data_IF_903417818382
#
_entry.id   IF_903417818382
#
_cell.length_a   1.000
_cell.length_b   1.000
_cell.length_c   1.000
_cell.angle_alpha   90.00
_cell.angle_beta   90.00
_cell.angle_gamma   90.00
#
_symmetry.space_group_name_H-M   'P 1'
#
loop_
_entity.id
_entity.type
_entity.pdbx_description
1 polymer ?
#
# COMPACT_ATOMS: atom_id res chain seq x y z
N UNK A 1 -22.10 -30.11 -18.05
CA UNK A 1 -21.63 -28.83 -19.24
C UNK A 1 -21.81 -27.34 -18.17
N UNK A 2 -22.65 -27.06 -17.98
CA UNK A 2 -22.42 -25.66 -17.34
C UNK A 2 -22.05 -25.86 -15.95
N UNK A 3 -21.42 -26.75 -15.53
CA UNK A 3 -20.82 -26.76 -14.25
C UNK A 3 -19.68 -26.24 -14.36
N UNK A 4 -19.04 -26.55 -15.78
CA UNK A 4 -17.82 -26.43 -15.68
C UNK A 4 -17.10 -24.83 -15.57
N UNK A 5 -18.38 -24.06 -15.55
CA UNK A 5 -18.22 -22.75 -15.68
C UNK A 5 -17.68 -22.38 -14.56
N UNK A 6 -18.67 -23.10 -13.29
CA UNK A 6 -18.75 -22.53 -12.14
C UNK A 6 -17.08 -22.76 -11.31
N UNK A 7 -16.35 -23.98 -11.63
CA UNK A 7 -15.35 -24.35 -11.52
C UNK A 7 -14.06 -23.26 -11.70
N UNK A 8 -14.29 -22.81 -12.69
CA UNK A 8 -13.20 -21.72 -13.25
C UNK A 8 -13.25 -20.15 -12.29
N UNK A 9 -14.34 -19.84 -12.25
CA UNK A 9 -15.06 -18.77 -11.17
C UNK A 9 -14.33 -18.94 -10.16
N UNK A 10 -14.32 -20.27 -9.21
CA UNK A 10 -13.94 -20.33 -7.98
C UNK A 10 -12.22 -20.31 -7.85
N UNK A 11 -12.13 -20.51 -9.04
CA UNK A 11 -10.18 -20.39 -9.01
C UNK A 11 -9.98 -19.07 -8.66
N UNK A 12 -10.62 -18.50 -9.65
CA UNK A 12 -10.20 -16.96 -9.67
C UNK A 12 -10.48 -16.57 -8.21
N UNK A 13 -11.29 -16.45 -7.52
CA UNK A 13 -11.87 -16.18 -6.05
C UNK A 13 -10.20 -16.88 -5.16
N UNK A 14 -9.74 -17.61 -5.08
CA UNK A 14 -8.74 -17.54 -4.25
C UNK A 14 -7.59 -17.23 -4.46
N UNK A 15 -6.91 -16.64 -5.98
CA UNK A 15 -6.08 -16.31 -5.63
C UNK A 15 -6.31 -14.64 -5.22
N UNK A 16 -7.90 -13.92 -4.98
CA UNK A 16 -7.52 -12.96 -4.70
C UNK A 16 -7.58 -13.03 -2.99
N UNK A 17 -7.81 -14.00 -2.02
CA UNK A 17 -7.61 -14.24 -0.71
C UNK A 17 -5.78 -14.18 -0.46
N UNK A 18 -4.83 -13.69 -1.34
CA UNK A 18 -3.63 -13.36 -0.90
C UNK A 18 -2.96 -12.06 -1.96
N UNK A 19 -4.46 -11.68 -2.36
CA UNK A 19 -3.54 -10.57 -2.92
C UNK A 19 -3.40 -9.29 -1.89
N UNK A 20 -2.27 -8.47 -2.50
CA UNK A 20 -1.77 -7.50 -1.70
C UNK A 20 -3.29 -6.41 -1.76
N UNK A 21 -2.49 -5.46 -0.53
CA UNK A 21 -3.51 -4.30 -0.90
C UNK A 21 -2.88 -2.92 -0.99
N UNK A 22 -3.68 -1.84 -1.78
CA UNK A 22 -2.67 -0.72 -1.24
C UNK A 22 -3.78 0.52 -0.99
N UNK A 23 -2.96 1.34 -0.71
CA UNK A 23 -3.60 2.44 0.27
C UNK A 23 -3.12 3.63 -0.79
N UNK A 24 -3.65 4.57 -0.50
CA UNK A 24 -3.53 5.98 -1.12
C UNK A 24 -3.11 6.61 0.20
N UNK A 25 -2.19 8.04 0.40
CA UNK A 25 -2.43 9.01 1.17
C UNK A 25 -1.22 9.61 1.54
N UNK A 26 -1.62 10.89 2.27
CA UNK A 26 -0.08 11.64 2.51
C UNK A 26 0.60 11.44 3.77
N UNK A 27 1.58 11.61 3.83
CA UNK A 27 2.61 11.26 4.90
C UNK A 27 2.59 12.08 5.63
N UNK A 28 1.37 12.03 7.34
CA UNK A 28 1.82 12.85 8.10
C UNK A 28 2.82 13.13 9.08
N UNK A 29 3.41 11.94 9.25
CA UNK A 29 4.65 11.79 10.10
C UNK A 29 5.17 10.78 9.75
N UNK A 30 6.76 10.78 9.94
CA UNK A 30 7.56 9.65 9.35
C UNK A 30 8.78 9.65 10.35
N UNK A 31 9.69 8.54 10.34
CA UNK A 31 11.14 9.14 11.35
C UNK A 31 11.85 10.02 10.88
N UNK A 32 12.58 10.85 11.71
CA UNK A 32 13.64 11.57 11.50
C UNK A 32 14.64 11.02 11.04
N UNK A 33 15.39 10.12 11.45
CA UNK A 33 16.91 9.88 10.74
C UNK A 33 17.21 8.43 9.98
N UNK A 34 15.51 8.17 9.66
CA UNK A 34 16.28 7.03 9.06
C UNK A 34 14.06 6.30 8.20
N UNK A 35 14.14 5.79 7.39
CA UNK A 35 12.92 5.22 7.03
C UNK A 35 11.91 4.61 7.91
N UNK A 36 12.96 3.32 8.28
CA UNK A 36 12.33 2.55 9.80
C UNK A 36 12.21 3.04 11.05
N UNK A 37 10.84 2.56 10.83
CA UNK A 37 9.97 3.11 12.12
C UNK A 37 8.68 3.24 11.76
N UNK A 38 7.74 4.00 12.92
CA UNK A 38 6.43 4.49 12.35
C UNK A 38 5.92 5.66 11.56
N UNK A 39 5.41 5.30 10.72
CA UNK A 39 5.06 6.40 9.73
C UNK A 39 3.36 6.57 9.46
N UNK A 40 2.82 7.67 10.08
CA UNK A 40 1.60 7.85 9.89
C UNK A 40 0.62 8.58 8.63
N UNK A 41 0.20 7.89 7.72
CA UNK A 41 -0.37 8.04 6.40
C UNK A 41 -1.59 8.11 6.15
N UNK A 42 -2.48 8.85 6.22
CA UNK A 42 -3.66 9.43 6.06
C UNK A 42 -4.67 8.90 7.11
N UNK A 43 -4.65 9.09 8.63
CA UNK A 43 -4.62 8.43 9.77
C UNK A 43 -4.20 7.60 10.40
N UNK A 44 -3.74 6.58 9.13
CA UNK A 44 -3.08 5.30 9.93
C UNK A 44 -1.67 5.14 10.00
N UNK A 45 -1.73 4.18 10.98
CA UNK A 45 -0.02 3.93 11.34
C UNK A 45 0.24 2.90 10.47
N UNK A 46 1.92 3.23 10.05
CA UNK A 46 2.13 1.97 9.44
C UNK A 46 3.68 1.80 9.94
N UNK A 47 4.22 0.44 9.96
CA UNK A 47 4.97 -0.32 10.32
C UNK A 47 6.26 -0.46 9.41
N UNK A 48 7.29 0.47 9.26
CA UNK A 48 8.42 0.33 8.45
C UNK A 48 9.46 -0.13 8.71
N UNK A 49 9.80 -1.25 7.87
CA UNK A 49 11.01 -1.75 8.58
C UNK A 49 11.70 -2.22 7.64
N UNK A 50 13.44 -2.41 7.49
CA UNK A 50 14.42 -3.11 6.40
C UNK A 50 13.73 -3.41 5.53
N UNK A 51 13.05 -3.96 5.44
CA UNK A 51 12.42 -5.12 4.39
C UNK A 51 11.42 -4.06 3.50
N UNK A 52 10.94 -3.11 4.25
CA UNK A 52 9.91 -2.00 3.31
C UNK A 52 10.51 -1.20 2.25
N UNK A 53 10.72 -1.54 0.57
CA UNK A 53 11.01 -0.25 0.05
C UNK A 53 10.24 0.63 -0.31
N UNK A 54 11.00 1.96 0.04
CA UNK A 54 10.99 3.02 -0.38
C UNK A 54 10.93 3.25 -1.51
N UNK A 55 10.18 3.68 -2.42
CA UNK A 55 10.56 3.93 -3.85
C UNK A 55 10.15 6.07 -4.04
N UNK A 56 11.23 6.47 -4.22
CA UNK A 56 11.91 8.10 -4.33
C UNK A 56 11.90 8.17 -5.81
N UNK A 57 11.46 7.59 -6.82
CA UNK A 57 11.98 7.67 -8.08
C UNK A 57 10.91 9.12 -8.13
N UNK A 58 9.87 8.89 -8.10
CA UNK A 58 9.16 10.26 -8.84
C UNK A 58 9.09 11.39 -7.31
N UNK A 59 10.09 11.21 -6.76
CA UNK A 59 9.68 12.60 -5.18
C UNK A 59 10.22 11.98 -3.81
N UNK A 60 10.54 12.85 -3.06
CA UNK A 60 10.99 12.52 -1.87
C UNK A 60 10.23 11.79 -0.99
N UNK A 61 9.93 11.38 0.14
CA UNK A 61 9.39 10.78 0.85
C UNK A 61 9.82 11.75 1.85
N UNK A 62 8.50 12.75 2.20
CA UNK A 62 8.57 13.86 3.42
C UNK A 62 7.01 13.95 3.57
N UNK A 63 7.08 14.53 4.76
CA UNK A 63 5.76 14.92 5.60
C UNK A 63 4.59 15.90 4.33
N UNK A 64 3.99 15.29 3.79
CA UNK A 64 2.85 15.97 2.84
C UNK A 64 3.26 15.66 1.71
N UNK A 65 4.17 14.86 1.31
CA UNK A 65 4.27 13.70 0.35
C UNK A 65 3.06 13.16 -0.16
N UNK A 66 2.70 12.64 -1.18
CA UNK A 66 1.18 12.00 -1.49
C UNK A 66 2.21 10.36 -2.01
N UNK A 67 2.04 9.33 -1.04
CA UNK A 67 2.19 8.02 -1.53
C UNK A 67 1.14 7.04 -1.51
N UNK A 68 1.79 5.67 -2.08
CA UNK A 68 0.87 4.96 -2.11
C UNK A 68 1.13 3.63 -1.21
N UNK A 69 0.57 3.39 -0.87
CA UNK A 69 1.54 2.08 0.67
C UNK A 69 0.85 0.57 -0.10
N UNK A 70 1.63 -0.35 -0.32
CA UNK A 70 1.24 -1.49 -1.02
C UNK A 70 1.79 -2.74 0.68
N UNK A 71 0.49 -3.04 1.14
CA UNK A 71 0.91 -4.00 2.36
C UNK A 71 0.51 -5.62 1.21
N UNK A 72 1.60 -6.40 2.35
CA UNK A 72 1.30 -7.49 2.08
C UNK A 72 0.42 -8.53 2.61
N UNK A 73 -0.26 -9.50 1.76
CA UNK A 73 -1.47 -9.92 1.41
C UNK A 73 -1.14 -11.25 1.90
N UNK A 74 -0.33 -11.85 2.07
CA UNK A 74 0.38 -13.22 2.25
C UNK A 74 0.10 -13.60 3.60
N UNK A 75 0.19 -14.85 3.98
CA UNK A 75 -0.29 -15.55 5.53
C UNK A 75 0.68 -15.43 6.39
N UNK A 76 2.13 -15.12 5.98
CA UNK A 76 3.28 -15.37 6.77
C UNK A 76 3.10 -13.73 7.55
N UNK A 77 3.55 -13.00 6.49
CA UNK A 77 3.73 -11.50 6.61
C UNK A 77 2.55 -10.61 6.31
N UNK A 78 1.15 -10.95 6.86
CA UNK A 78 -0.10 -10.19 6.14
C UNK A 78 0.01 -9.37 6.83
N UNK A 79 -0.27 -7.90 6.53
CA UNK A 79 -0.06 -6.39 7.42
C UNK A 79 0.80 -5.92 7.42
N UNK A 80 1.99 -6.82 6.43
CA UNK A 80 3.20 -6.00 6.61
C UNK A 80 3.18 -5.05 5.34
N UNK A 81 4.21 -4.18 5.69
CA UNK A 81 4.44 -2.77 4.81
C UNK A 81 5.61 -3.34 3.96
N UNK A 82 4.86 -3.52 2.91
CA UNK A 82 6.11 -4.10 1.33
C UNK A 82 6.34 -3.19 0.72
N UNK A 83 5.76 -2.01 0.36
CA UNK A 83 6.57 -1.00 -0.74
C UNK A 83 5.66 0.32 -0.35
N UNK A 84 6.07 1.69 -0.25
CA UNK A 84 5.76 2.83 -0.02
C UNK A 84 6.14 3.55 -1.40
N UNK A 85 5.70 3.93 -2.15
CA UNK A 85 6.01 4.65 -3.55
C UNK A 85 5.71 5.78 -3.48
N UNK A 86 6.19 6.98 -3.53
CA UNK A 86 6.14 8.48 -3.38
C UNK A 86 5.81 8.79 -5.14
N UNK A 87 4.35 9.50 -5.21
CA UNK A 87 3.88 9.72 -6.42
C UNK A 87 4.63 10.93 -6.53
N UNK A 88 4.23 10.99 -8.05
CA UNK A 88 5.00 12.27 -8.50
C UNK A 88 3.97 13.48 -8.02
N UNK A 89 2.61 13.50 -8.09
CA UNK A 89 1.79 14.69 -7.91
C UNK A 89 0.54 14.10 -6.67
N UNK A 90 0.94 15.25 -6.20
CA UNK A 90 0.19 14.99 -4.55
C UNK A 90 -1.13 15.74 -4.96
N UNK A 91 -2.11 15.53 -5.74
CA UNK A 91 -3.56 15.70 -5.99
C UNK A 91 -3.63 13.98 -6.31
N UNK A 92 -3.16 13.48 -6.44
CA UNK A 92 -3.44 12.13 -6.75
C UNK A 92 -4.22 11.56 -5.22
N UNK A 93 -4.00 11.84 -4.07
CA UNK A 93 -4.13 11.85 -2.89
C UNK A 93 -5.60 12.18 -3.45
N UNK A 94 -5.63 13.45 -3.23
CA UNK A 94 -6.84 14.14 -3.22
C UNK A 94 -8.15 13.02 -3.78
N UNK A 95 -7.70 12.69 -5.19
CA UNK A 95 -8.95 12.29 -6.21
C UNK A 95 -9.00 10.49 -5.66
N UNK A 96 -8.00 10.57 -4.99
CA UNK A 96 -8.51 8.98 -4.80
C UNK A 96 -9.35 9.32 -3.10
N UNK A 97 -9.67 10.03 -1.98
CA UNK A 97 -10.01 10.19 -1.32
C UNK A 97 -11.55 10.65 -1.28
N UNK A 98 -11.47 11.10 -2.79
CA UNK A 98 -13.12 11.52 -3.00
C UNK A 98 -13.56 10.12 -3.82
N UNK A 99 -12.93 9.39 -3.89
CA UNK A 99 -14.05 8.23 -5.05
C UNK A 99 -13.93 7.56 -3.54
N UNK A 100 -13.09 7.22 -2.75
CA UNK A 100 -13.84 6.39 -1.51
C UNK A 100 -15.00 6.82 -1.36
#
# INVERSE_FOLDING_TARGET
MRKILSLLFLLGFMSSAFADEEFYGKIESMPENSFEGEWVIDGKSYQVTSETEVDEEDGNAKVGACVEVEIDGGEKDAGAVEEIDVKKYSFLCSFYELID
#
